data_IF_638806837661
#
_entry.id   IF_638806837661
#
_cell.length_a   1.000
_cell.length_b   1.000
_cell.length_c   1.000
_cell.angle_alpha   90.00
_cell.angle_beta   90.00
_cell.angle_gamma   90.00
#
_symmetry.space_group_name_H-M   'P 1'
#
loop_
_entity.id
_entity.type
_entity.pdbx_description
1 polymer ?
#
# COMPACT_ATOMS: atom_id res chain seq x y z
N UNK A 1 39.60 -13.44 -29.33
CA UNK A 1 37.86 -13.50 -29.64
C UNK A 1 37.86 -15.02 -28.63
N UNK A 2 39.22 -15.77 -28.45
CA UNK A 2 39.20 -16.49 -26.79
C UNK A 2 38.28 -16.11 -26.00
N UNK A 3 39.09 -15.06 -25.22
CA UNK A 3 38.38 -14.71 -23.66
C UNK A 3 37.16 -14.84 -23.32
N UNK A 4 35.83 -14.48 -24.61
CA UNK A 4 34.60 -14.75 -24.86
C UNK A 4 34.28 -15.32 -24.57
N UNK A 5 34.86 -16.72 -25.70
CA UNK A 5 34.19 -18.50 -25.63
C UNK A 5 34.37 -18.76 -24.50
N UNK A 6 35.96 -18.32 -24.33
CA UNK A 6 36.49 -19.22 -22.27
C UNK A 6 35.45 -18.76 -21.63
N UNK A 7 35.10 -17.43 -21.15
CA UNK A 7 34.09 -17.11 -20.22
C UNK A 7 32.41 -17.53 -20.53
N UNK A 8 32.18 -17.54 -21.82
CA UNK A 8 30.80 -18.68 -22.11
C UNK A 8 30.74 -19.81 -21.80
N UNK A 9 32.43 -20.12 -22.41
CA UNK A 9 31.70 -21.72 -21.79
C UNK A 9 31.67 -22.10 -20.12
N UNK A 10 32.51 -21.47 -19.40
CA UNK A 10 33.22 -21.70 -18.23
C UNK A 10 31.59 -21.39 -17.53
N UNK A 11 30.72 -19.92 -17.94
CA UNK A 11 29.18 -20.08 -17.37
C UNK A 11 28.45 -20.76 -17.46
N UNK A 12 28.74 -21.30 -18.59
CA UNK A 12 27.52 -22.74 -18.77
C UNK A 12 27.93 -24.07 -18.32
N UNK A 13 29.07 -23.88 -17.98
CA UNK A 13 29.21 -25.44 -16.82
C UNK A 13 29.10 -25.20 -15.75
N UNK A 14 29.25 -24.17 -14.89
CA UNK A 14 28.81 -23.30 -13.78
C UNK A 14 27.13 -23.42 -14.12
N UNK A 15 26.44 -22.91 -14.48
CA UNK A 15 25.14 -22.93 -14.51
C UNK A 15 24.61 -24.35 -14.67
N UNK A 16 25.49 -25.24 -14.98
CA UNK A 16 25.15 -26.58 -14.97
C UNK A 16 25.24 -27.37 -13.75
N UNK A 17 26.16 -27.33 -13.13
CA UNK A 17 26.79 -27.21 -11.59
C UNK A 17 25.45 -27.31 -10.77
N UNK A 18 25.39 -25.33 -10.94
CA UNK A 18 24.12 -25.18 -9.78
C UNK A 18 23.13 -25.78 -10.18
N UNK A 19 22.45 -25.60 -11.37
CA UNK A 19 21.07 -26.90 -11.66
C UNK A 19 21.45 -27.60 -11.14
N UNK A 20 22.12 -28.81 -11.72
CA UNK A 20 22.34 -30.39 -10.36
C UNK A 20 22.84 -30.16 -8.75
N UNK A 21 23.03 -28.91 -8.28
CA UNK A 21 22.98 -28.80 -6.57
C UNK A 21 21.16 -28.54 -6.33
N UNK A 22 21.02 -28.14 -7.18
CA UNK A 22 19.27 -27.56 -6.87
C UNK A 22 18.65 -28.64 -7.27
N UNK A 23 19.12 -29.74 -7.66
CA UNK A 23 17.68 -30.79 -8.07
C UNK A 23 17.11 -30.10 -9.33
N UNK A 24 17.16 -29.01 -9.96
CA UNK A 24 16.20 -28.38 -11.08
C UNK A 24 16.57 -28.94 -12.32
N UNK A 25 14.99 -28.84 -13.38
CA UNK A 25 15.31 -29.27 -14.35
C UNK A 25 15.88 -28.53 -15.58
N UNK A 26 16.66 -29.11 -16.86
CA UNK A 26 16.88 -28.38 -17.57
C UNK A 26 16.38 -27.10 -18.30
N UNK A 27 14.89 -27.11 -18.03
CA UNK A 27 14.65 -25.88 -18.77
C UNK A 27 14.98 -24.47 -18.19
N UNK A 28 15.53 -24.87 -16.45
CA UNK A 28 16.00 -23.57 -15.83
C UNK A 28 17.10 -22.83 -16.00
N UNK A 29 18.19 -24.10 -17.03
CA UNK A 29 19.27 -23.63 -16.93
C UNK A 29 19.54 -22.03 -17.87
N UNK A 30 18.71 -21.61 -18.81
CA UNK A 30 19.09 -20.26 -19.13
C UNK A 30 18.51 -19.14 -18.06
N UNK A 31 17.68 -18.94 -17.23
CA UNK A 31 17.37 -18.26 -15.49
C UNK A 31 18.36 -18.58 -14.77
N UNK A 32 19.29 -19.64 -14.62
CA UNK A 32 20.12 -19.95 -13.48
C UNK A 32 21.51 -18.62 -14.44
N UNK A 33 21.83 -19.13 -15.82
CA UNK A 33 22.64 -18.48 -16.43
C UNK A 33 22.36 -16.79 -15.96
N UNK A 34 21.50 -16.55 -16.70
CA UNK A 34 20.82 -14.76 -16.33
C UNK A 34 20.89 -14.58 -15.13
N UNK A 35 20.84 -15.30 -13.95
CA UNK A 35 20.99 -14.73 -12.37
C UNK A 35 22.71 -15.53 -12.05
N UNK A 36 23.67 -15.75 -12.59
CA UNK A 36 24.69 -16.37 -12.10
C UNK A 36 25.39 -15.94 -11.09
N UNK A 37 25.62 -14.45 -10.89
CA UNK A 37 26.05 -13.24 -10.06
C UNK A 37 25.61 -13.82 -8.47
N UNK A 38 23.72 -14.24 -8.05
CA UNK A 38 23.34 -14.34 -6.76
C UNK A 38 23.81 -16.02 -6.85
N UNK A 39 24.09 -17.21 -7.30
CA UNK A 39 24.86 -18.52 -7.45
C UNK A 39 26.27 -18.49 -7.11
N UNK A 40 26.95 -17.22 -6.93
CA UNK A 40 28.31 -17.30 -6.76
C UNK A 40 28.30 -17.50 -4.81
N UNK A 41 27.38 -17.56 -3.98
CA UNK A 41 27.28 -17.17 -2.94
C UNK A 41 26.63 -18.79 -2.38
N UNK A 42 27.49 -19.45 -2.24
CA UNK A 42 27.06 -21.25 -1.12
C UNK A 42 26.10 -21.07 -0.36
N UNK A 43 25.71 -19.95 0.40
CA UNK A 43 24.75 -19.74 1.37
C UNK A 43 23.50 -19.24 0.68
N UNK A 44 23.37 -18.38 -0.67
CA UNK A 44 22.59 -18.21 -0.99
C UNK A 44 21.99 -19.35 -1.61
N UNK A 45 22.93 -20.05 -2.28
CA UNK A 45 22.68 -21.45 -2.78
C UNK A 45 21.78 -22.44 -1.57
N UNK A 46 22.53 -22.85 -0.75
CA UNK A 46 21.78 -23.43 0.35
C UNK A 46 20.46 -23.03 0.44
N UNK A 47 20.54 -21.84 0.82
CA UNK A 47 18.83 -21.34 1.15
C UNK A 47 18.06 -21.29 0.33
N UNK A 48 18.43 -21.08 -1.21
CA UNK A 48 17.35 -21.32 -2.37
C UNK A 48 16.94 -22.77 -2.09
N UNK A 49 18.03 -23.56 -2.45
CA UNK A 49 17.75 -25.18 -2.17
C UNK A 49 16.69 -26.18 -1.39
N UNK A 50 16.64 -25.19 -0.03
CA UNK A 50 15.57 -25.09 1.38
C UNK A 50 14.20 -25.04 0.87
N UNK A 51 14.21 -23.63 -0.22
CA UNK A 51 12.63 -23.55 -0.28
C UNK A 51 12.57 -23.84 -2.16
N UNK A 52 12.91 -25.22 -2.52
CA UNK A 52 12.91 -25.16 -3.90
C UNK A 52 11.64 -26.21 -3.98
N UNK A 53 11.02 -26.96 -4.39
CA UNK A 53 9.80 -27.42 -4.37
C UNK A 53 9.47 -27.67 -6.51
N UNK A 54 8.06 -27.71 -6.82
CA UNK A 54 7.73 -27.90 -7.56
C UNK A 54 7.53 -26.17 -8.45
N UNK A 55 8.78 -25.73 -9.43
CA UNK A 55 9.05 -23.81 -9.55
C UNK A 55 8.33 -23.33 -10.86
N UNK A 56 7.90 -22.52 -10.68
CA UNK A 56 7.90 -21.56 -12.41
C UNK A 56 9.24 -20.95 -12.59
N UNK A 57 9.72 -20.07 -13.56
CA UNK A 57 10.63 -18.87 -13.66
C UNK A 57 10.36 -18.41 -12.65
N UNK A 58 8.69 -17.62 -12.25
CA UNK A 58 8.16 -16.47 -11.59
C UNK A 58 8.62 -17.17 -10.13
N UNK A 59 8.21 -17.92 -9.70
CA UNK A 59 8.69 -18.77 -8.58
C UNK A 59 9.85 -18.49 -8.18
N UNK A 60 10.79 -19.40 -8.75
CA UNK A 60 12.45 -18.82 -8.49
C UNK A 60 12.79 -17.18 -8.62
N UNK A 61 12.48 -16.75 -9.34
CA UNK A 61 12.90 -15.76 -9.18
C UNK A 61 12.40 -14.97 -7.99
N UNK A 62 10.98 -15.23 -7.39
CA UNK A 62 10.37 -14.50 -6.58
C UNK A 62 11.11 -15.09 -4.97
N UNK A 63 11.61 -16.43 -4.56
CA UNK A 63 12.77 -16.99 -4.31
C UNK A 63 13.59 -16.41 -3.66
N UNK A 64 14.32 -16.16 -4.92
CA UNK A 64 15.95 -15.41 -5.08
C UNK A 64 15.50 -13.85 -4.50
N UNK A 65 14.68 -13.12 -5.03
CA UNK A 65 14.64 -11.41 -4.36
C UNK A 65 14.02 -11.98 -2.85
N UNK A 66 13.02 -12.79 -2.37
CA UNK A 66 12.78 -13.17 -1.37
C UNK A 66 14.15 -13.29 -0.53
N UNK A 67 15.39 -14.10 -0.60
CA UNK A 67 16.54 -14.44 -0.08
C UNK A 67 17.45 -12.91 0.33
N UNK A 68 17.67 -12.30 -1.19
CA UNK A 68 18.34 -10.88 -1.00
C UNK A 68 17.59 -9.99 -0.10
N UNK A 69 16.37 -9.84 -0.29
CA UNK A 69 16.06 -8.91 0.67
C UNK A 69 15.20 -9.01 2.30
N UNK A 70 15.76 -10.71 2.38
CA UNK A 70 15.11 -11.03 3.03
C UNK A 70 12.95 -10.50 3.67
N UNK A 71 12.63 -11.23 2.54
CA UNK A 71 11.33 -11.08 2.67
C UNK A 71 10.94 -12.26 2.55
N UNK A 72 9.13 -12.30 2.19
CA UNK A 72 8.29 -13.56 2.11
C UNK A 72 8.04 -13.39 0.25
N UNK A 73 8.04 -14.65 0.31
CA UNK A 73 8.31 -15.35 -1.42
C UNK A 73 7.18 -14.62 -2.17
N UNK A 74 6.50 -13.75 -1.99
CA UNK A 74 5.89 -12.46 -2.88
C UNK A 74 6.06 -11.83 -3.55
N UNK A 75 5.48 -11.21 -4.44
CA UNK A 75 5.84 -10.08 -5.48
C UNK A 75 5.41 -8.75 -4.38
N UNK A 76 4.30 -8.67 -3.75
CA UNK A 76 3.97 -7.39 -2.54
C UNK A 76 4.99 -7.63 -1.72
N UNK A 77 5.14 -8.92 -0.87
CA UNK A 77 6.45 -8.74 0.35
C UNK A 77 7.57 -7.70 -0.05
N UNK A 78 8.22 -8.28 -1.60
CA UNK A 78 8.86 -7.93 -2.60
C UNK A 78 8.97 -6.50 -2.35
N UNK A 79 8.17 -6.00 -3.29
CA UNK A 79 8.00 -4.36 -3.41
C UNK A 79 7.88 -3.97 -2.24
N UNK A 80 7.38 -4.48 -1.27
CA UNK A 80 7.02 -3.38 0.48
C UNK A 80 8.67 -3.48 0.85
N UNK A 81 9.28 -4.54 0.26
CA UNK A 81 10.89 -4.40 0.86
C UNK A 81 11.63 -2.76 0.17
N UNK A 82 11.44 -3.35 -1.69
CA UNK A 82 11.88 -2.33 -2.01
C UNK A 82 11.68 -0.78 -1.61
N UNK A 83 10.30 -0.58 -1.46
CA UNK A 83 9.87 1.00 -1.28
C UNK A 83 10.28 0.97 0.93
N UNK A 84 10.81 0.12 1.23
CA UNK A 84 11.90 0.58 2.66
C UNK A 84 13.22 0.59 1.94
N UNK A 85 13.85 -0.09 1.88
CA UNK A 85 15.15 -0.22 1.54
C UNK A 85 15.95 0.44 0.17
N UNK A 86 15.21 0.12 -0.90
CA UNK A 86 15.18 0.11 -2.38
C UNK A 86 15.34 -0.81 -2.74
N UNK A 87 16.47 -0.85 -4.02
CA UNK A 87 16.12 -1.93 -5.40
C UNK A 87 17.61 -2.12 -5.22
N UNK A 88 18.54 -1.83 -4.41
CA UNK A 88 20.02 -1.79 -5.05
C UNK A 88 20.77 -2.77 -4.99
N UNK A 89 20.42 -3.77 -3.90
CA UNK A 89 20.31 -5.18 -3.44
C UNK A 89 19.95 -6.01 -4.89
N UNK A 90 18.91 -5.55 -5.30
CA UNK A 90 18.37 -6.69 -6.25
C UNK A 90 19.46 -6.27 -7.58
N UNK A 91 19.72 -4.95 -8.00
CA UNK A 91 20.39 -4.79 -8.89
C UNK A 91 21.78 -5.63 -9.11
N UNK A 92 22.51 -5.72 -7.72
CA UNK A 92 23.48 -6.08 -7.77
C UNK A 92 23.25 -7.69 -8.52
N UNK A 93 22.20 -8.57 -8.47
CA UNK A 93 22.16 -9.84 -8.67
C UNK A 93 21.57 -9.72 -10.23
N UNK A 94 20.98 -8.17 -10.53
CA UNK A 94 20.04 -8.37 -11.97
C UNK A 94 18.62 -8.88 -12.17
N UNK A 95 18.23 -8.74 -10.50
CA UNK A 95 16.61 -9.26 -10.35
C UNK A 95 15.52 -8.11 -10.34
N UNK A 96 16.31 -6.63 -10.44
CA UNK A 96 15.54 -5.92 -10.35
C UNK A 96 14.44 -5.52 -11.47
N UNK A 97 14.95 -6.06 -13.21
CA UNK A 97 13.98 -6.10 -14.04
C UNK A 97 12.79 -6.81 -13.88
N UNK A 98 13.24 -8.04 -13.49
CA UNK A 98 12.32 -9.15 -13.31
C UNK A 98 11.26 -8.97 -12.40
N UNK A 99 11.53 -8.15 -11.43
CA UNK A 99 10.45 -7.92 -10.22
C UNK A 99 9.74 -6.37 -11.04
N UNK A 100 10.15 -5.92 -11.51
CA UNK A 100 9.22 -5.01 -12.03
C UNK A 100 8.75 -5.14 -13.47
N UNK A 101 8.69 -6.40 -14.35
CA UNK A 101 8.09 -7.10 -15.07
C UNK A 101 7.23 -7.80 -14.76
N UNK A 102 7.25 -8.09 -13.91
CA UNK A 102 6.17 -9.32 -12.86
C UNK A 102 5.14 -8.43 -12.41
N UNK A 103 5.64 -7.08 -11.59
CA UNK A 103 4.89 -5.70 -11.45
C UNK A 103 4.13 -5.28 -12.53
N UNK A 104 4.38 -5.14 -13.37
CA UNK A 104 4.37 -4.18 -14.57
C UNK A 104 3.03 -5.31 -15.14
N UNK A 105 2.80 -6.53 -15.52
CA UNK A 105 1.96 -7.43 -15.88
C UNK A 105 1.14 -7.70 -14.67
N UNK A 106 1.54 -7.94 -13.49
CA UNK A 106 0.00 -8.15 -12.15
C UNK A 106 -0.89 -6.36 -12.26
N UNK A 107 0.14 -5.90 -12.39
CA UNK A 107 -1.15 -4.48 -12.06
C UNK A 107 -1.47 -4.11 -13.45
N UNK A 108 -0.86 -4.35 -14.83
CA UNK A 108 -1.34 -3.94 -15.99
C UNK A 108 -0.69 -2.48 -16.41
N UNK A 109 0.72 -2.01 -15.56
CA UNK A 109 0.94 -0.63 -15.66
C UNK A 109 2.45 -0.42 -16.23
N UNK A 110 3.12 0.71 -16.72
CA UNK A 110 4.22 0.66 -17.42
C UNK A 110 4.73 1.10 -16.72
N UNK A 111 6.36 0.98 -16.21
CA UNK A 111 7.00 1.67 -14.85
C UNK A 111 8.69 1.60 -15.57
N UNK A 112 9.09 3.44 -15.34
CA UNK A 112 10.99 3.57 -15.24
C UNK A 112 11.53 3.19 -14.02
N UNK A 113 11.10 2.99 -12.85
CA UNK A 113 11.46 3.26 -11.92
C UNK A 113 10.56 2.89 -10.48
N UNK A 114 11.46 2.47 -9.82
CA UNK A 114 10.57 2.32 -8.78
C UNK A 114 9.55 3.30 -7.85
N UNK A 115 9.84 4.58 -7.97
CA UNK A 115 9.34 5.95 -7.67
C UNK A 115 8.36 5.71 -8.39
N UNK A 116 8.12 5.97 -9.99
CA UNK A 116 7.42 6.06 -11.00
C UNK A 116 6.23 4.73 -10.54
N UNK A 117 7.07 3.13 -9.98
CA UNK A 117 5.80 2.81 -9.69
C UNK A 117 4.78 3.29 -8.32
N UNK A 118 5.76 3.63 -7.52
CA UNK A 118 5.15 4.26 -6.19
C UNK A 118 3.72 5.07 -6.28
N UNK A 119 4.29 6.22 -6.95
CA UNK A 119 3.43 7.13 -8.24
C UNK A 119 2.20 6.62 -8.53
N UNK A 120 1.85 5.35 -9.29
CA UNK A 120 0.77 5.23 -10.34
C UNK A 120 0.17 4.30 -9.48
N UNK A 121 0.72 3.28 -8.37
CA UNK A 121 0.16 2.48 -7.58
C UNK A 121 -0.80 3.68 -6.96
N UNK A 122 -0.34 5.16 -6.14
CA UNK A 122 -0.60 6.01 -5.35
C UNK A 122 -1.92 6.58 -6.05
N UNK A 123 -1.46 6.95 -6.95
CA UNK A 123 -2.28 7.86 -7.99
C UNK A 123 -3.76 6.89 -8.76
N UNK A 124 -3.24 5.79 -8.78
CA UNK A 124 -4.79 5.09 -9.41
C UNK A 124 -5.55 4.73 -8.41
N UNK A 125 -5.03 4.20 -6.83
CA UNK A 125 -5.87 4.28 -5.72
C UNK A 125 -6.22 5.53 -5.02
N UNK A 126 -5.69 6.72 -5.26
CA UNK A 126 -6.56 7.92 -4.70
C UNK A 126 -7.94 8.76 -6.36
N UNK A 127 -7.00 8.01 -7.37
CA UNK A 127 -8.26 8.49 -8.67
C UNK A 127 -9.60 7.42 -8.37
N UNK A 128 -9.22 6.08 -7.93
CA UNK A 128 -10.52 5.18 -7.84
C UNK A 128 -11.20 5.65 -7.25
N UNK A 129 -10.75 6.38 -5.73
CA UNK A 129 -11.87 6.55 -4.91
C UNK A 129 -12.40 7.86 -5.04
N UNK A 130 -12.05 8.51 -5.33
CA UNK A 130 -12.19 10.02 -5.87
C UNK A 130 -13.08 10.35 -6.48
N UNK A 131 -12.63 9.86 -8.08
CA UNK A 131 -13.38 10.14 -9.19
C UNK A 131 -14.08 8.57 -9.63
N UNK A 132 -13.90 7.62 -9.15
CA UNK A 132 -14.49 6.48 -9.76
C UNK A 132 -13.74 5.70 -10.92
N UNK A 133 -12.20 6.39 -11.17
CA UNK A 133 -11.69 6.04 -12.41
C UNK A 133 -9.99 5.12 -11.90
N UNK A 134 -10.54 4.15 -12.38
CA UNK A 134 -9.00 3.15 -12.31
C UNK A 134 -8.30 2.73 -13.75
N UNK A 135 -6.97 3.08 -13.79
CA UNK A 135 -6.49 2.87 -15.52
C UNK A 135 -5.82 1.69 -15.19
N UNK A 136 -5.68 0.55 -13.70
CA UNK A 136 -5.17 -0.25 -13.86
C UNK A 136 -5.84 -1.19 -13.40
N UNK A 137 -5.38 -2.85 -13.36
CA UNK A 137 -6.20 -3.98 -12.72
C UNK A 137 -6.49 -4.00 -11.63
N UNK A 138 -7.31 -4.34 -10.66
CA UNK A 138 -8.24 -4.51 -9.82
C UNK A 138 -6.90 -5.00 -8.14
N UNK A 139 -6.14 -5.73 -8.94
CA UNK A 139 -4.71 -5.89 -8.54
C UNK A 139 -4.00 -5.35 -7.70
N UNK A 140 -3.88 -3.16 -8.37
CA UNK A 140 -3.04 -3.10 -8.25
C UNK A 140 -4.16 -2.05 -6.84
N UNK A 141 -5.10 -1.85 -6.97
CA UNK A 141 -5.93 -1.54 -5.76
C UNK A 141 -5.95 -2.24 -4.90
N UNK A 142 -6.45 -3.23 -4.72
CA UNK A 142 -6.16 -4.57 -3.71
C UNK A 142 -4.76 -4.30 -2.63
N UNK A 143 -3.51 -4.51 -3.79
CA UNK A 143 -2.07 -4.41 -3.17
C UNK A 143 -1.96 -2.88 -2.04
N UNK A 144 -2.46 -1.53 -2.73
CA UNK A 144 -2.29 -0.16 -1.75
C UNK A 144 -3.73 -0.71 -0.34
N UNK A 145 -4.77 -1.14 -0.59
CA UNK A 145 -5.21 -1.63 0.49
C UNK A 145 -4.90 -2.34 1.47
N UNK A 146 -4.43 -3.26 1.15
CA UNK A 146 -3.47 -4.02 1.71
C UNK A 146 -2.77 -3.67 2.72
N UNK A 147 -1.65 -3.25 2.00
CA UNK A 147 -0.78 -2.20 2.45
C UNK A 147 -0.88 -1.34 3.63
N UNK A 148 -2.10 -0.89 3.67
CA UNK A 148 -2.57 0.43 4.29
C UNK A 148 -2.80 -0.51 5.77
N UNK A 149 -3.60 -1.75 5.19
CA UNK A 149 -4.24 -2.60 6.80
C UNK A 149 -2.69 -3.30 7.45
N UNK A 150 -1.49 -3.44 6.46
CA UNK A 150 -0.65 -3.96 7.13
C UNK A 150 0.73 -3.05 8.15
N UNK A 151 -0.02 -4.22 9.49
CA UNK A 151 0.39 -2.96 10.71
C UNK A 151 2.08 -3.20 10.81
N UNK A 152 2.72 -3.98 10.17
CA UNK A 152 4.23 -3.74 9.83
C UNK A 152 4.56 -2.63 9.32
N UNK A 153 3.83 -2.40 8.13
CA UNK A 153 4.45 -1.61 6.93
C UNK A 153 3.58 -0.08 7.11
N UNK A 154 2.77 -0.25 8.10
CA UNK A 154 2.04 1.47 8.53
C UNK A 154 2.77 2.13 8.43
N UNK A 155 3.84 2.82 9.14
CA UNK A 155 4.68 3.96 9.58
C UNK A 155 5.32 4.26 7.30
N UNK A 156 5.98 3.24 6.96
CA UNK A 156 6.42 3.27 6.06
C UNK A 156 5.55 4.02 4.89
N UNK A 157 4.24 3.00 4.77
CA UNK A 157 2.82 4.07 3.82
C UNK A 157 2.83 5.45 4.37
N UNK A 158 2.69 5.86 5.77
CA UNK A 158 2.35 6.78 6.09
C UNK A 158 3.45 7.87 5.45
N UNK A 159 4.68 7.33 5.83
CA UNK A 159 5.95 8.30 5.35
C UNK A 159 6.00 8.59 3.71
N UNK A 160 5.85 7.51 3.12
CA UNK A 160 6.08 7.73 1.37
C UNK A 160 4.50 8.18 0.80
N UNK A 161 3.43 8.28 1.44
CA UNK A 161 2.20 8.82 1.24
C UNK A 161 1.90 10.30 1.21
N UNK A 162 2.57 10.82 2.63
CA UNK A 162 3.23 12.39 2.88
C UNK A 162 4.06 12.82 1.56
N UNK A 163 4.95 11.73 1.22
CA UNK A 163 5.75 12.43 0.56
C UNK A 163 5.92 12.36 -1.22
N UNK A 164 4.71 11.22 -1.21
CA UNK A 164 4.07 11.69 -2.53
C UNK A 164 2.82 12.70 -2.42
N UNK A 165 1.97 12.89 -1.27
CA UNK A 165 0.95 13.92 -1.34
C UNK A 165 1.67 15.36 -1.56
N UNK A 166 3.01 15.98 -1.04
CA UNK A 166 3.74 16.95 -1.09
C UNK A 166 4.17 17.05 -2.51
N UNK A 167 4.72 15.85 -3.45
CA UNK A 167 4.79 16.04 -4.60
C UNK A 167 4.01 16.49 -5.75
N UNK A 168 3.26 15.61 -5.54
CA UNK A 168 1.69 15.52 -6.57
C UNK A 168 0.82 16.98 -6.06
N UNK A 169 1.16 17.83 -4.76
CA UNK A 169 0.26 19.24 -4.46
C UNK A 169 -1.00 18.81 -4.46
N UNK A 170 -1.24 17.47 -3.58
CA UNK A 170 -2.70 16.80 -3.25
C UNK A 170 -3.35 17.84 -2.62
N UNK A 171 -2.80 18.49 -1.54
CA UNK A 171 -3.48 19.57 -0.63
C UNK A 171 -4.31 20.67 -1.60
N UNK A 172 -3.85 21.50 -2.93
CA UNK A 172 -4.22 22.12 -3.38
C UNK A 172 -5.33 21.77 -4.78
N UNK A 173 -5.43 20.30 -4.85
CA UNK A 173 -6.11 19.33 -5.42
C UNK A 173 -7.34 19.15 -4.73
N UNK A 174 -7.26 19.28 -3.43
CA UNK A 174 -8.59 18.86 -2.62
C UNK A 174 -9.66 19.78 -2.38
N UNK A 175 -8.79 21.01 -2.36
CA UNK A 175 -9.63 22.46 -2.20
C UNK A 175 -10.37 22.45 -3.29
N UNK A 176 -10.21 21.87 -4.55
CA UNK A 176 -11.12 22.14 -5.59
C UNK A 176 -12.22 21.05 -5.83
N UNK A 177 -12.68 20.37 -4.84
CA UNK A 177 -13.43 18.97 -4.65
C UNK A 177 -14.36 19.53 -3.59
N UNK A 178 -15.76 18.60 -3.68
CA UNK A 178 -16.74 18.68 -3.24
C UNK A 178 -16.58 17.48 -1.91
N UNK A 179 -17.10 17.60 -0.85
CA UNK A 179 -17.53 16.55 -0.14
C UNK A 179 -17.81 14.94 -0.50
N UNK A 180 -18.67 15.08 -1.32
CA UNK A 180 -18.93 13.70 -2.40
C UNK A 180 -17.41 13.29 -3.05
N UNK A 181 -16.36 13.41 -3.55
CA UNK A 181 -15.50 12.92 -3.74
C UNK A 181 -14.27 12.52 -3.00
N UNK A 182 -14.13 13.40 -1.96
CA UNK A 182 -12.70 13.53 -0.63
C UNK A 182 -13.86 12.52 0.07
N UNK A 183 -14.74 12.09 0.69
CA UNK A 183 -15.74 11.08 1.71
C UNK A 183 -14.84 9.82 1.63
N UNK A 184 -14.63 9.39 0.40
CA UNK A 184 -13.53 8.20 0.54
C UNK A 184 -12.34 7.66 0.66
N UNK A 185 -11.63 9.49 0.08
CA UNK A 185 -10.15 9.06 0.28
C UNK A 185 -9.70 9.04 2.04
N UNK A 186 -8.67 8.17 1.59
CA UNK A 186 -7.95 7.98 2.74
C UNK A 186 -6.23 7.53 2.51
N UNK A 187 -6.12 7.77 1.32
CA UNK A 187 -4.56 7.26 1.04
C UNK A 187 -3.68 8.59 2.06
N UNK A 188 -4.24 9.38 1.95
CA UNK A 188 -3.51 10.86 2.14
C UNK A 188 -4.16 11.41 3.40
N UNK A 189 -3.08 12.05 4.10
CA UNK A 189 -3.27 12.73 5.12
C UNK A 189 -4.39 14.18 5.59
N UNK A 190 -4.09 14.48 4.22
CA UNK A 190 -4.40 15.78 3.50
C UNK A 190 -6.04 15.45 3.27
N UNK A 191 -6.20 14.34 2.54
CA UNK A 191 -8.04 13.93 2.53
C UNK A 191 -8.51 14.06 4.01
N UNK A 192 -7.97 13.65 5.29
CA UNK A 192 -8.71 14.39 6.50
C UNK A 192 -8.70 15.51 6.81
N UNK A 193 -7.84 16.59 6.80
CA UNK A 193 -7.62 17.57 6.99
C UNK A 193 -8.65 18.40 5.95
N UNK A 194 -8.84 18.14 4.51
CA UNK A 194 -9.85 18.38 3.72
C UNK A 194 -11.58 18.55 4.54
N UNK A 195 -11.62 17.16 4.86
CA UNK A 195 -12.82 16.53 5.87
C UNK A 195 -13.00 17.30 6.82
N UNK A 196 -11.95 17.39 7.79
CA UNK A 196 -12.38 18.76 9.01
C UNK A 196 -12.49 19.84 8.31
N UNK A 197 -11.89 20.40 7.85
CA UNK A 197 -12.18 21.65 7.12
C UNK A 197 -13.59 21.69 6.57
N UNK A 198 -14.13 20.74 5.82
CA UNK A 198 -15.35 20.84 5.82
C UNK A 198 -16.30 20.94 6.63
N UNK A 199 -16.45 19.89 7.59
CA UNK A 199 -16.97 19.92 8.96
C UNK A 199 -17.07 21.20 9.54
N UNK A 200 -15.69 22.14 10.07
CA UNK A 200 -15.54 22.61 10.93
C UNK A 200 -16.82 23.90 9.50
N UNK A 201 -16.72 24.48 8.33
CA UNK A 201 -17.29 25.02 7.82
C UNK A 201 -19.18 25.05 7.77
N UNK A 202 -19.34 23.91 7.94
CA UNK A 202 -20.59 23.20 7.92
C UNK A 202 -21.24 23.52 9.41
N UNK A 203 -20.47 22.67 10.56
CA UNK A 203 -20.83 22.79 11.96
C UNK A 203 -20.95 24.66 12.16
N UNK A 204 -20.32 25.26 11.75
CA UNK A 204 -19.88 26.63 12.50
C UNK A 204 -21.10 27.30 11.52
N UNK A 205 -22.56 26.95 10.62
CA UNK A 205 -23.39 27.26 10.10
C UNK A 205 -24.70 26.39 11.12
N UNK A 206 -24.35 26.01 11.24
CA UNK A 206 -25.49 24.32 12.19
C UNK A 206 -26.09 23.88 10.92
N UNK A 207 -25.25 23.59 9.67
CA UNK A 207 -26.12 22.89 8.41
C UNK A 207 -24.89 21.56 8.62
N UNK A 208 -26.33 20.55 7.72
CA UNK A 208 -25.87 18.92 7.52
C UNK A 208 -25.23 18.18 8.11
N UNK A 209 -25.88 18.29 10.02
CA UNK A 209 -25.37 17.80 11.15
C UNK A 209 -25.62 16.29 11.27
N UNK A 210 -27.12 15.39 10.80
CA UNK A 210 -26.49 14.02 10.42
C UNK A 210 -25.62 13.88 9.27
N UNK A 211 -25.61 14.26 8.19
CA UNK A 211 -24.15 13.77 7.42
C UNK A 211 -22.53 14.52 7.86
N UNK A 212 -22.67 15.16 8.73
CA UNK A 212 -21.21 14.81 9.86
C UNK A 212 -21.23 13.95 10.97
N UNK A 213 -22.09 13.52 11.06
CA UNK A 213 -22.21 12.58 11.90
C UNK A 213 -21.70 11.20 11.69
N UNK A 214 -22.40 11.12 10.27
CA UNK A 214 -22.16 9.67 9.27
C UNK A 214 -20.94 9.44 8.87
N UNK A 215 -20.30 11.02 8.49
CA UNK A 215 -18.83 11.13 8.03
C UNK A 215 -18.16 10.80 9.03
N UNK A 216 -18.20 11.58 10.23
CA UNK A 216 -17.42 11.29 11.73
C UNK A 216 -17.00 9.86 11.59
N UNK A 217 -18.14 8.99 11.89
CA UNK A 217 -18.56 7.28 11.94
C UNK A 217 -17.82 7.05 11.03
N UNK A 218 -17.79 7.01 9.69
CA UNK A 218 -17.37 6.16 8.64
C UNK A 218 -15.90 6.47 8.83
N UNK A 219 -14.97 6.96 9.67
CA UNK A 219 -13.73 7.25 9.63
C UNK A 219 -12.81 6.35 11.09
N UNK A 220 -13.82 5.98 11.81
CA UNK A 220 -12.92 4.93 12.93
C UNK A 220 -11.72 3.97 12.78
N UNK A 221 -12.18 3.52 11.36
CA UNK A 221 -10.96 2.34 10.85
C UNK A 221 -9.61 2.90 10.27
N UNK A 222 -10.00 4.25 9.69
CA UNK A 222 -9.01 4.57 8.28
C UNK A 222 -7.51 4.89 9.63
N UNK A 223 -6.61 4.63 8.84
CA UNK A 223 -5.21 4.44 9.02
C UNK A 223 -4.12 6.31 9.26
N UNK A 224 -5.53 7.45 9.06
CA UNK A 224 -4.75 8.29 9.57
C UNK A 224 -5.47 8.93 11.20
N UNK A 225 -6.67 8.21 11.05
CA UNK A 225 -7.89 8.38 12.06
C UNK A 225 -7.19 8.56 13.51
N UNK A 226 -6.05 7.91 14.15
CA UNK A 226 -5.64 7.81 15.42
C UNK A 226 -4.83 9.13 15.88
N UNK A 227 -4.07 10.23 14.60
CA UNK A 227 -3.98 11.01 14.80
C UNK A 227 -4.97 12.80 14.76
N UNK A 228 -5.87 11.78 14.42
CA UNK A 228 -7.06 12.95 14.62
C UNK A 228 -8.53 12.82 15.71
N UNK A 229 -8.55 11.41 16.37
CA UNK A 229 -9.19 11.40 16.93
C UNK A 229 -10.11 12.00 18.12
N UNK A 230 -9.21 13.06 18.70
CA UNK A 230 -9.70 14.04 19.86
C UNK A 230 -10.53 15.24 18.36
N UNK A 231 -10.31 15.60 17.44
CA UNK A 231 -10.60 16.68 16.84
C UNK A 231 -12.05 15.86 16.41
N UNK A 232 -12.06 14.35 16.16
CA UNK A 232 -13.66 13.98 15.80
C UNK A 232 -13.96 13.53 16.91
N UNK A 233 -13.64 13.84 17.41
CA UNK A 233 -14.50 13.88 18.82
C UNK A 233 -14.96 14.61 19.26
N UNK A 234 -14.27 15.89 19.57
CA UNK A 234 -14.59 17.05 19.74
C UNK A 234 -16.21 17.78 18.70
N UNK A 235 -15.72 17.41 17.60
CA UNK A 235 -16.44 17.75 16.16
C UNK A 235 -18.13 16.64 16.37
N UNK A 236 -18.28 15.59 16.84
CA UNK A 236 -18.99 14.44 16.78
C UNK A 236 -19.94 15.12 18.40
N UNK A 237 -19.46 15.47 19.45
CA UNK A 237 -20.06 15.83 20.46
C UNK A 237 -20.53 17.27 20.50
N UNK A 238 -20.32 18.45 19.58
CA UNK A 238 -20.48 19.78 19.25
C UNK A 238 -21.73 19.81 17.74
N UNK A 239 -21.51 18.81 17.38
CA UNK A 239 -22.75 18.51 16.29
C UNK A 239 -23.84 17.53 16.83
N UNK A 240 -23.86 16.81 18.16
CA UNK A 240 -24.80 16.63 18.71
C UNK A 240 -25.81 17.83 19.56
N UNK A 241 -24.73 18.09 20.04
CA UNK A 241 -25.27 19.54 21.02
C UNK A 241 -26.35 20.53 19.83
N UNK A 242 -25.69 20.91 19.05
CA UNK A 242 -26.71 21.33 17.84
C UNK A 242 -27.77 20.64 17.76
N UNK A 243 -27.92 19.84 17.13
CA UNK A 243 -28.93 18.72 17.02
C UNK A 243 -29.66 18.76 18.06
N UNK A 244 -29.57 18.41 19.29
CA UNK A 244 -30.57 18.90 20.57
C UNK A 244 -31.11 20.25 20.50
N UNK A 245 -30.67 21.68 20.45
CA UNK A 245 -31.12 22.64 20.30
C UNK A 245 -31.83 22.81 19.46
N UNK A 246 -31.97 22.07 18.41
CA UNK A 246 -32.24 22.43 17.21
C UNK A 246 -34.13 21.59 17.13
N UNK A 247 -34.32 20.54 18.19
CA UNK A 247 -35.19 19.80 18.48
C UNK A 247 -34.82 19.68 20.07
N UNK A 248 -35.99 20.37 21.05
CA UNK A 248 -35.60 20.37 22.34
C UNK A 248 -36.60 18.35 22.69
N UNK A 249 -35.75 18.04 23.07
CA UNK A 249 -35.77 16.84 23.20
C UNK A 249 -36.59 16.28 24.09
N UNK A 250 -36.54 17.11 25.29
CA UNK A 250 -37.74 16.73 26.24
C UNK A 250 -38.74 17.46 27.15
N UNK A 251 -39.66 17.23 27.41
CA UNK A 251 -40.60 18.69 28.30
C UNK A 251 -40.51 18.76 29.50
N UNK A 252 -39.87 17.44 30.45
CA UNK A 252 -38.93 17.72 31.58
C UNK A 252 -37.97 17.11 31.82
N UNK A 253 -36.77 17.18 33.34
CA UNK A 253 -35.64 16.26 33.79
C UNK A 253 -36.40 14.81 33.28
N UNK A 254 -37.17 15.01 34.35
CA UNK A 254 -38.12 13.28 34.34
C UNK A 254 -37.96 12.07 32.93
N UNK A 255 -38.35 12.71 31.73
CA UNK A 255 -38.41 12.41 30.73
C UNK A 255 -36.84 12.35 29.95
N UNK A 256 -35.71 13.28 30.13
CA UNK A 256 -34.93 13.18 29.49
C UNK A 256 -33.59 11.77 30.49
N UNK A 257 -34.38 11.56 31.75
CA UNK A 257 -33.27 10.75 32.64
C UNK A 257 -34.05 9.26 32.02
N UNK A 258 -35.69 9.52 31.94
CA UNK A 258 -35.72 7.66 31.72
C UNK A 258 -35.82 7.60 30.18
N UNK A 259 -35.41 8.43 29.56
CA UNK A 259 -35.04 7.58 27.62
C UNK A 259 -33.78 6.71 27.90
N UNK A 260 -33.96 5.68 27.33
CA UNK A 260 -32.86 5.11 27.14
C UNK A 260 -31.71 5.35 26.19
N UNK A 261 -30.29 5.67 26.75
CA UNK A 261 -29.00 5.71 26.10
C UNK A 261 -29.10 5.60 24.98
N UNK A 262 -29.48 6.12 23.61
CA UNK A 262 -29.02 5.03 22.43
C UNK A 262 -27.54 4.81 22.11
N UNK A 263 -26.73 3.79 22.58
CA UNK A 263 -25.64 2.78 22.38
C UNK A 263 -24.70 4.33 22.31
N UNK A 264 -24.29 4.29 23.46
CA UNK A 264 -23.22 4.55 23.93
C UNK A 264 -22.35 3.27 23.57
N UNK A 265 -21.76 3.01 22.24
CA UNK A 265 -20.40 2.13 21.76
C UNK A 265 -19.36 2.85 21.96
N UNK A 266 -18.65 2.95 23.32
CA UNK A 266 -17.40 3.40 23.63
C UNK A 266 -16.91 1.86 23.94
N UNK A 267 -17.12 1.33 22.57
CA UNK A 267 -15.99 -0.08 23.17
C UNK A 267 -15.38 -0.85 22.24
N UNK A 268 -14.98 0.02 21.09
CA UNK A 268 -13.00 -0.68 21.16
C UNK A 268 -11.88 0.19 19.95
#
# INVERSE_FOLDING_TARGET
MDLVLANYTFRADSASMVLSELGLELEFKPLIQRYIKFFNSKKRVTALKAKIGHESEESLILKMASIVLKSNETLEATLLKMFEKGNADLQKFELEKAIFDLAVQKFCLEITSLEDLLYKLFSNYFGYNTYGKSRYKVDAHIFVKTWMEHVKYRDLFKALSQKVAKELGIAAELKKLGIERIRNCEIYQECKQAIISWILAHLAKKEKLNEILELIHSRADHIWFEAFANIYQALRYAALLFKEQSTPSFASFKEAVDRPQAAALCHH
#
